data_IF_302544828481
#
_entry.id   IF_302544828481
#
_cell.length_a   1.000
_cell.length_b   1.000
_cell.length_c   1.000
_cell.angle_alpha   90.00
_cell.angle_beta   90.00
_cell.angle_gamma   90.00
#
_symmetry.space_group_name_H-M   'P 1'
#
loop_
_entity.id
_entity.type
_entity.pdbx_description
1 polymer ?
#
# COMPACT_ATOMS: atom_id res chain seq x y z
N UNK A 1 -1.82 -26.02 31.49
CA UNK A 1 -0.53 -25.30 30.46
C UNK A 1 -0.09 -24.10 30.71
N UNK A 2 1.15 -23.90 30.96
CA UNK A 2 1.50 -22.48 31.84
C UNK A 2 1.55 -21.74 30.54
N UNK A 3 1.46 -20.19 30.95
CA UNK A 3 1.46 -19.43 29.57
C UNK A 3 2.77 -19.10 29.51
N UNK A 4 4.03 -20.01 29.80
CA UNK A 4 5.18 -19.55 29.14
C UNK A 4 5.63 -20.65 27.55
N UNK A 5 4.43 -21.77 27.81
CA UNK A 5 4.75 -22.77 27.02
C UNK A 5 4.42 -22.21 25.69
N UNK A 6 2.79 -21.91 25.64
CA UNK A 6 2.00 -21.01 25.10
C UNK A 6 2.72 -19.62 23.93
N UNK A 7 3.55 -18.94 25.09
CA UNK A 7 4.31 -18.04 24.24
C UNK A 7 5.43 -18.32 23.54
N UNK A 8 6.09 -19.30 24.21
CA UNK A 8 7.22 -20.21 23.61
C UNK A 8 7.26 -21.11 22.26
N UNK A 9 5.91 -21.40 21.99
CA UNK A 9 5.51 -21.95 21.24
C UNK A 9 4.49 -20.66 19.90
N UNK A 10 4.48 -19.81 19.96
CA UNK A 10 4.02 -18.45 19.60
C UNK A 10 5.65 -18.09 18.68
N UNK A 11 6.45 -17.73 19.56
CA UNK A 11 7.92 -17.31 19.37
C UNK A 11 8.66 -18.12 18.50
N UNK A 12 8.62 -19.54 18.60
CA UNK A 12 8.94 -20.57 17.66
C UNK A 12 8.09 -20.43 16.33
N UNK A 13 7.33 -20.17 16.56
CA UNK A 13 6.33 -19.99 15.07
C UNK A 13 6.67 -18.56 14.48
N UNK A 14 6.84 -17.61 15.11
CA UNK A 14 7.55 -16.23 14.77
C UNK A 14 8.62 -16.53 14.13
N UNK A 15 9.80 -17.42 14.80
CA UNK A 15 11.22 -17.55 14.35
C UNK A 15 10.73 -17.74 12.67
N UNK A 16 10.57 -19.19 12.39
CA UNK A 16 10.06 -19.63 11.16
C UNK A 16 9.31 -18.85 10.31
N UNK A 17 8.14 -17.85 11.00
CA UNK A 17 7.49 -16.67 10.20
C UNK A 17 8.60 -15.90 9.12
N UNK A 18 9.23 -15.53 10.33
CA UNK A 18 10.40 -14.01 10.16
C UNK A 18 11.19 -14.71 9.38
N UNK A 19 12.12 -15.71 9.21
CA UNK A 19 12.80 -16.48 8.23
C UNK A 19 12.44 -17.07 7.24
N UNK A 20 10.90 -16.49 7.28
CA UNK A 20 10.47 -16.80 5.85
C UNK A 20 10.43 -15.47 4.69
N UNK A 21 9.70 -14.16 5.81
CA UNK A 21 9.64 -13.08 5.03
C UNK A 21 11.07 -12.45 5.07
N UNK A 22 11.91 -12.30 5.76
CA UNK A 22 13.51 -12.25 5.36
C UNK A 22 14.11 -12.87 3.86
N UNK A 23 13.21 -14.13 4.06
CA UNK A 23 13.90 -14.48 2.47
C UNK A 23 14.99 -15.58 2.35
N UNK A 24 15.05 -16.12 3.69
CA UNK A 24 16.14 -17.01 3.83
C UNK A 24 15.62 -18.91 3.94
N UNK A 25 14.27 -18.72 3.78
CA UNK A 25 13.73 -19.89 3.25
C UNK A 25 13.50 -19.95 1.63
N UNK A 26 14.09 -20.49 0.77
CA UNK A 26 14.34 -20.56 -0.45
C UNK A 26 13.67 -21.58 -0.93
N UNK A 27 13.20 -22.54 -0.38
CA UNK A 27 12.53 -23.52 -0.93
C UNK A 27 11.57 -24.82 -0.21
N UNK A 28 10.28 -24.58 -0.57
CA UNK A 28 9.59 -26.00 -0.22
C UNK A 28 9.57 -26.94 0.01
N UNK A 29 9.37 -27.90 0.50
CA UNK A 29 9.61 -29.53 0.37
C UNK A 29 9.80 -29.84 -0.79
N UNK A 30 8.90 -29.62 -1.65
CA UNK A 30 8.97 -29.83 -3.11
C UNK A 30 10.41 -29.27 -4.13
N UNK A 31 11.05 -28.27 -3.56
CA UNK A 31 12.03 -27.82 -3.91
C UNK A 31 11.80 -26.31 -5.27
N UNK A 32 10.35 -25.87 -5.20
CA UNK A 32 9.39 -24.81 -5.60
C UNK A 32 10.41 -23.75 -4.80
N UNK A 33 10.28 -22.52 -5.29
CA UNK A 33 10.54 -21.33 -4.49
C UNK A 33 9.28 -21.08 -3.79
N UNK A 34 9.66 -20.61 -2.57
CA UNK A 34 8.43 -19.94 -1.66
C UNK A 34 8.09 -18.72 -1.84
N UNK A 35 6.66 -18.96 -1.66
CA UNK A 35 5.80 -17.27 -2.46
C UNK A 35 4.86 -17.01 -1.05
N UNK A 36 4.81 -15.97 -1.12
CA UNK A 36 3.51 -15.06 -0.10
C UNK A 36 2.60 -15.71 0.31
N UNK A 37 1.82 -16.60 -0.41
CA UNK A 37 1.03 -17.58 -0.26
C UNK A 37 1.63 -18.25 0.42
N UNK A 38 2.51 -19.40 0.11
CA UNK A 38 2.97 -20.83 1.03
C UNK A 38 3.09 -20.02 1.86
N UNK A 39 3.52 -18.54 1.98
CA UNK A 39 4.09 -18.63 3.93
C UNK A 39 2.52 -18.71 4.92
N UNK A 40 1.58 -17.95 3.91
CA UNK A 40 0.26 -17.66 4.88
C UNK A 40 -0.27 -19.48 4.80
N UNK A 41 -0.22 -19.75 4.32
CA UNK A 41 -0.57 -21.56 4.18
C UNK A 41 0.34 -22.33 5.38
N UNK A 42 1.06 -21.95 5.06
CA UNK A 42 2.11 -22.81 6.38
C UNK A 42 2.23 -21.92 8.09
N UNK A 43 1.50 -20.96 7.86
CA UNK A 43 1.11 -20.34 9.27
C UNK A 43 -0.13 -20.81 9.64
N UNK A 44 -1.29 -20.98 9.09
CA UNK A 44 -2.65 -21.74 8.80
C UNK A 44 -2.25 -22.69 9.36
N UNK A 45 -1.34 -23.92 8.80
CA UNK A 45 -1.07 -24.96 9.30
C UNK A 45 -0.40 -25.55 10.16
N UNK A 46 0.82 -24.41 10.83
CA UNK A 46 1.65 -24.13 11.81
C UNK A 46 0.37 -23.90 13.27
N UNK A 47 -0.81 -22.91 13.30
CA UNK A 47 -1.70 -22.34 13.73
C UNK A 47 -2.35 -23.51 13.76
N UNK A 48 -3.38 -24.87 12.81
CA UNK A 48 -3.44 -25.59 13.36
C UNK A 48 -3.41 -26.91 13.96
N UNK A 49 -1.73 -26.91 14.21
CA UNK A 49 -1.10 -27.96 15.16
C UNK A 49 -1.11 -27.46 16.26
N UNK A 50 -1.37 -26.26 16.75
CA UNK A 50 -1.43 -25.83 18.30
C UNK A 50 -2.67 -26.49 18.68
N UNK A 51 -2.66 -27.87 19.63
CA UNK A 51 -3.49 -28.04 20.52
C UNK A 51 -3.91 -27.35 21.59
N UNK A 52 -4.76 -26.44 21.56
CA UNK A 52 -4.92 -25.40 22.69
C UNK A 52 -6.86 -25.22 22.93
N UNK A 53 -7.43 -25.21 23.75
CA UNK A 53 -8.74 -24.51 24.27
C UNK A 53 -9.02 -23.50 22.52
N UNK A 54 -10.39 -23.82 22.28
CA UNK A 54 -10.38 -22.90 20.91
C UNK A 54 -10.37 -21.30 21.56
N UNK A 55 -11.17 -21.00 22.61
CA UNK A 55 -10.87 -19.57 23.34
C UNK A 55 -9.41 -18.82 23.39
N UNK A 56 -8.57 -19.93 23.99
CA UNK A 56 -7.73 -19.40 24.20
C UNK A 56 -6.56 -19.52 23.05
N UNK A 57 -6.47 -20.34 22.40
CA UNK A 57 -6.16 -20.37 20.16
C UNK A 57 -6.68 -18.96 19.62
N UNK A 58 -8.06 -18.58 20.09
CA UNK A 58 -8.49 -17.49 19.51
C UNK A 58 -7.91 -16.21 19.91
N UNK A 59 -8.14 -16.06 21.47
CA UNK A 59 -7.27 -14.63 21.50
C UNK A 59 -5.50 -14.82 21.90
N UNK A 60 -4.73 -15.66 21.62
CA UNK A 60 -3.53 -15.54 20.86
C UNK A 60 -2.86 -15.24 20.06
N UNK A 61 -4.14 -15.98 19.00
CA UNK A 61 -4.08 -15.10 17.25
C UNK A 61 -5.07 -13.58 17.69
N UNK A 62 -5.15 -13.14 18.20
CA UNK A 62 -6.16 -11.83 18.21
C UNK A 62 -4.59 -10.77 18.81
N UNK A 63 -3.68 -11.56 19.91
CA UNK A 63 -2.83 -10.58 19.93
C UNK A 63 -1.69 -11.13 19.43
N UNK A 64 -1.29 -11.89 18.50
CA UNK A 64 -0.74 -11.58 17.17
C UNK A 64 -1.19 -10.60 15.96
N UNK A 65 -1.88 -10.63 15.88
CA UNK A 65 -2.49 -9.53 14.55
C UNK A 65 -2.34 -8.28 15.25
N UNK A 66 -2.50 -7.54 16.92
CA UNK A 66 -2.28 -6.67 17.15
C UNK A 66 -0.64 -6.58 17.07
N UNK A 67 0.32 -7.07 17.35
CA UNK A 67 1.51 -7.10 16.88
C UNK A 67 2.22 -6.90 15.81
N UNK A 68 1.36 -7.28 14.74
CA UNK A 68 1.99 -7.22 13.19
C UNK A 68 1.07 -5.70 12.86
N UNK A 69 0.57 -5.43 13.37
CA UNK A 69 -0.91 -3.95 13.01
C UNK A 69 0.04 -3.03 13.56
N UNK A 70 0.98 -2.92 15.32
CA UNK A 70 1.91 -2.48 15.88
C UNK A 70 3.09 -1.92 14.71
N UNK A 71 4.05 -3.43 14.40
CA UNK A 71 4.96 -3.38 13.54
C UNK A 71 4.76 -2.56 12.12
N UNK A 72 3.66 -2.72 11.23
CA UNK A 72 3.13 -2.29 9.95
C UNK A 72 2.82 -0.65 10.61
N UNK A 73 2.55 -0.15 11.36
CA UNK A 73 2.12 0.90 11.64
C UNK A 73 3.71 1.82 11.97
N UNK A 74 4.76 1.01 12.95
CA UNK A 74 5.76 1.51 12.79
C UNK A 74 6.65 1.73 11.20
N UNK A 75 6.79 1.01 10.55
CA UNK A 75 7.46 0.60 9.43
C UNK A 75 6.48 2.01 7.98
N UNK A 76 5.18 2.17 8.25
CA UNK A 76 4.26 2.98 8.26
C UNK A 76 5.24 4.69 8.04
N UNK A 77 5.29 5.10 9.36
CA UNK A 77 5.83 6.05 9.65
C UNK A 77 7.52 6.68 9.41
N UNK A 78 8.01 5.21 8.87
CA UNK A 78 9.46 5.54 8.89
C UNK A 78 9.38 5.37 7.35
N UNK A 79 8.52 4.97 5.79
CA UNK A 79 7.88 5.37 5.05
C UNK A 79 7.62 6.53 4.76
N UNK A 80 6.86 7.16 5.79
CA UNK A 80 6.25 8.30 5.48
C UNK A 80 7.50 9.40 5.96
N UNK A 81 8.28 8.89 6.65
CA UNK A 81 9.63 9.89 6.99
C UNK A 81 10.53 10.55 6.20
N UNK A 82 10.91 9.03 4.89
CA UNK A 82 11.33 8.84 3.89
C UNK A 82 11.21 9.24 2.47
N UNK A 83 9.83 9.17 2.65
CA UNK A 83 8.78 10.28 1.83
C UNK A 83 8.96 11.28 1.61
N UNK A 84 8.94 12.12 2.64
CA UNK A 84 8.83 13.56 2.79
C UNK A 84 10.09 13.95 2.83
N UNK A 85 11.47 13.45 3.22
CA UNK A 85 13.06 13.56 2.29
C UNK A 85 12.86 13.43 1.35
N UNK A 86 12.75 12.56 0.38
CA UNK A 86 12.75 12.81 -1.35
C UNK A 86 11.95 13.51 -1.78
N UNK A 87 10.67 13.73 -1.11
CA UNK A 87 9.84 14.93 -1.50
C UNK A 87 10.72 16.22 -1.50
N UNK A 88 11.24 16.33 -0.22
CA UNK A 88 12.22 17.58 -0.13
C UNK A 88 13.50 18.04 -0.88
N UNK A 89 13.99 17.08 -1.20
CA UNK A 89 14.77 16.85 -2.08
C UNK A 89 14.90 17.15 -3.54
N UNK A 90 13.78 16.30 -3.57
CA UNK A 90 13.00 16.66 -5.06
C UNK A 90 12.39 18.05 -5.47
N UNK A 91 11.96 18.42 -4.89
CA UNK A 91 11.22 19.98 -4.59
C UNK A 91 12.80 21.47 -4.47
N UNK A 92 13.39 20.44 -3.50
CA UNK A 92 15.13 21.95 -3.69
C UNK A 92 15.56 21.69 -5.08
N UNK A 93 15.92 20.14 -5.49
CA UNK A 93 16.24 20.11 -7.30
C UNK A 93 15.51 20.92 -8.29
N UNK A 94 14.24 20.71 -8.05
CA UNK A 94 13.47 21.92 -8.95
C UNK A 94 13.55 23.00 -8.94
N UNK A 95 13.31 24.01 -7.66
CA UNK A 95 13.78 24.82 -7.43
C UNK A 95 15.30 25.34 -7.66
N UNK A 96 16.64 24.59 -7.72
CA UNK A 96 17.76 25.17 -8.52
C UNK A 96 17.90 25.11 -9.85
N UNK A 97 16.72 23.94 -10.00
CA UNK A 97 16.63 24.18 -11.69
C UNK A 97 16.01 25.32 -12.42
N UNK A 98 15.16 25.38 -11.61
CA UNK A 98 14.08 26.52 -11.94
C UNK A 98 15.23 28.10 -12.21
N UNK A 99 16.04 27.82 -11.01
CA UNK A 99 16.71 28.94 -10.87
C UNK A 99 17.52 28.84 -11.82
N UNK A 100 18.17 27.90 -12.51
CA UNK A 100 18.98 27.98 -13.88
C UNK A 100 18.23 28.51 -14.71
N UNK A 101 17.40 27.98 -14.82
CA UNK A 101 16.49 28.63 -16.22
C UNK A 101 16.39 30.19 -16.07
N UNK A 102 16.15 30.62 -14.85
CA UNK A 102 16.36 31.80 -15.22
C UNK A 102 17.63 32.68 -15.37
N UNK A 103 18.63 32.32 -14.50
CA UNK A 103 19.75 32.33 -15.06
C UNK A 103 20.78 32.10 -16.35
N UNK A 104 20.41 31.54 -16.92
CA UNK A 104 20.81 31.06 -17.98
C UNK A 104 19.95 31.35 -19.22
N UNK A 105 20.59 32.24 -20.55
CA UNK A 105 19.74 32.23 -21.77
C UNK A 105 19.33 31.32 -22.16
N UNK A 106 18.00 31.01 -23.11
CA UNK A 106 17.57 29.92 -23.58
C UNK A 106 18.45 29.68 -25.31
N UNK A 107 18.56 28.45 -25.14
CA UNK A 107 19.28 27.95 -25.96
C UNK A 107 21.03 27.16 -26.05
N UNK A 108 21.17 28.13 -24.38
CA UNK A 108 22.79 27.75 -23.68
C UNK A 108 22.97 26.14 -23.40
N UNK A 109 24.01 25.67 -23.78
CA UNK A 109 24.80 24.76 -23.68
C UNK A 109 25.95 24.71 -23.06
N UNK A 110 25.90 23.88 -22.09
CA UNK A 110 27.11 23.79 -21.23
C UNK A 110 27.39 22.41 -20.75
N UNK A 111 28.38 22.41 -20.39
CA UNK A 111 29.00 20.47 -20.40
C UNK A 111 30.32 20.41 -19.84
N UNK A 112 30.14 19.60 -18.62
CA UNK A 112 31.80 19.34 -17.85
C UNK A 112 31.78 17.94 -17.60
N UNK A 113 33.20 17.23 -16.93
CA UNK A 113 32.94 15.90 -16.76
C UNK A 113 31.78 15.24 -15.33
N UNK A 114 30.68 16.57 -14.80
CA UNK A 114 30.26 16.70 -13.59
C UNK A 114 28.59 16.26 -13.97
N UNK A 115 28.57 17.49 -15.08
CA UNK A 115 27.26 17.51 -15.41
C UNK A 115 26.80 18.12 -17.06
N UNK A 116 25.89 17.84 -17.62
CA UNK A 116 25.31 18.78 -18.75
C UNK A 116 23.88 19.78 -18.39
N UNK A 117 23.88 20.09 -19.42
CA UNK A 117 23.16 21.59 -19.20
C UNK A 117 22.42 21.65 -20.56
N UNK A 118 20.79 21.64 -21.08
CA UNK A 118 20.46 21.93 -22.75
C UNK A 118 19.28 22.46 -22.19
N UNK A 119 19.17 22.98 -23.31
CA UNK A 119 17.23 23.31 -23.37
C UNK A 119 16.51 22.21 -24.22
N UNK A 120 15.61 22.08 -24.14
CA UNK A 120 14.71 21.11 -24.57
C UNK A 120 13.34 21.79 -25.16
N UNK A 121 13.06 21.95 -26.19
CA UNK A 121 11.64 22.88 -26.71
C UNK A 121 10.45 21.69 -26.17
N UNK A 122 9.68 22.02 -24.89
CA UNK A 122 8.26 21.69 -24.65
C UNK A 122 7.18 22.70 -24.96
N UNK A 123 5.87 21.52 -25.65
CA UNK A 123 4.49 22.30 -25.88
C UNK A 123 3.99 22.00 -24.70
N UNK A 124 3.15 23.09 -24.44
CA UNK A 124 2.11 22.72 -23.01
C UNK A 124 0.33 23.46 -23.16
N UNK A 125 -0.34 23.06 -23.80
CA UNK A 125 -1.84 23.54 -23.48
C UNK A 125 -2.10 24.01 -22.04
N UNK A 126 -2.36 25.21 -22.51
CA UNK A 126 -3.20 25.98 -21.15
C UNK A 126 -4.32 26.25 -21.00
N UNK A 127 -5.41 25.49 -20.57
CA UNK A 127 -6.42 25.67 -20.43
C UNK A 127 -6.86 27.23 -19.70
N UNK A 128 -7.50 27.83 -20.03
CA UNK A 128 -7.69 29.12 -19.38
C UNK A 128 -9.08 29.04 -18.64
N UNK A 129 -10.06 28.39 -19.48
CA UNK A 129 -11.89 28.43 -19.03
C UNK A 129 -12.13 26.30 -18.65
N UNK A 130 -12.83 27.10 -17.79
CA UNK A 130 -13.67 26.38 -16.87
C UNK A 130 -13.97 24.50 -18.22
N UNK A 131 -13.69 23.14 -17.85
CA UNK A 131 -13.76 22.76 -18.89
C UNK A 131 -15.21 22.14 -19.50
N UNK A 132 -15.73 22.93 -18.44
CA UNK A 132 -17.59 22.64 -19.11
C UNK A 132 -17.92 23.62 -20.24
N UNK A 133 -17.26 24.88 -20.23
CA UNK A 133 -17.30 25.57 -21.02
C UNK A 133 -16.18 25.60 -22.44
N UNK A 134 -15.26 24.44 -22.45
CA UNK A 134 -14.69 24.24 -23.81
C UNK A 134 -16.06 23.21 -24.69
N UNK A 135 -15.76 23.46 -25.96
CA UNK A 135 -16.60 22.18 -26.82
C UNK A 135 -16.48 20.67 -26.55
N UNK A 136 -17.71 20.03 -26.35
CA UNK A 136 -17.84 19.13 -26.17
C UNK A 136 -16.76 17.90 -26.46
N UNK A 137 -16.50 17.89 -27.71
CA UNK A 137 -14.95 17.19 -28.23
C UNK A 137 -13.42 17.15 -27.32
N UNK A 138 -13.70 18.15 -26.69
CA UNK A 138 -12.07 18.61 -25.78
C UNK A 138 -12.64 18.10 -24.36
N UNK A 139 -13.94 17.82 -23.87
CA UNK A 139 -14.16 17.51 -22.83
C UNK A 139 -14.07 16.20 -22.34
N UNK A 140 -13.56 15.65 -21.49
CA UNK A 140 -14.21 14.42 -20.76
C UNK A 140 -14.94 13.78 -19.63
N UNK A 141 -16.18 13.05 -20.38
CA UNK A 141 -17.16 13.06 -19.27
C UNK A 141 -16.28 11.66 -18.09
N UNK A 142 -16.83 11.93 -17.12
CA UNK A 142 -16.32 10.37 -16.24
C UNK A 142 -17.32 10.30 -15.61
N UNK A 143 -18.34 9.25 -15.76
CA UNK A 143 -19.51 8.65 -15.00
C UNK A 143 -19.13 7.57 -14.48
N UNK A 144 -19.33 7.61 -12.38
CA UNK A 144 -18.91 6.65 -11.44
C UNK A 144 -20.13 6.81 -10.68
N UNK A 145 -20.24 5.75 -10.10
CA UNK A 145 -21.34 5.13 -9.21
C UNK A 145 -21.23 6.02 -8.06
N UNK A 146 -22.66 6.38 -7.89
CA UNK A 146 -22.88 7.18 -6.28
C UNK A 146 -23.41 6.28 -5.43
N UNK A 147 -22.18 5.03 -4.88
CA UNK A 147 -22.53 4.47 -4.26
C UNK A 147 -23.08 4.53 -2.58
N UNK A 148 -23.01 6.04 -2.28
CA UNK A 148 -23.89 6.06 -0.89
C UNK A 148 -25.32 6.40 -1.48
N UNK A 149 -25.56 6.83 -2.64
CA UNK A 149 -27.22 6.64 -3.05
C UNK A 149 -27.62 5.48 -3.66
N UNK A 150 -26.44 5.01 -3.94
CA UNK A 150 -27.18 3.46 -4.41
C UNK A 150 -27.07 2.17 -2.74
N UNK A 151 -27.01 2.81 -2.27
CA UNK A 151 -26.49 2.06 -0.38
C UNK A 151 -28.14 2.24 0.14
N UNK A 152 -28.62 4.17 -0.44
CA UNK A 152 -29.62 4.41 0.05
C UNK A 152 -30.53 3.85 0.24
N UNK A 153 -30.88 3.58 -1.21
CA UNK A 153 -32.27 3.10 -2.00
C UNK A 153 -32.17 1.92 -1.86
N UNK A 154 -30.73 0.78 -1.88
CA UNK A 154 -30.96 -0.68 -1.67
C UNK A 154 -31.21 -0.98 -0.45
N UNK A 155 -31.50 0.12 0.86
CA UNK A 155 -31.62 0.33 2.54
C UNK A 155 -33.05 0.23 2.41
N UNK A 156 -33.78 1.11 1.90
CA UNK A 156 -35.36 1.36 1.38
C UNK A 156 -36.28 0.40 0.44
N UNK A 157 -35.57 -0.68 0.40
CA UNK A 157 -36.25 -1.67 -0.46
C UNK A 157 -36.86 -1.06 -2.19
N UNK A 158 -35.57 -0.39 -2.56
CA UNK A 158 -36.02 -0.08 -3.78
C UNK A 158 -34.89 -0.99 -4.87
N UNK A 159 -35.17 -1.70 -5.98
CA UNK A 159 -34.64 -2.12 -6.76
C UNK A 159 -33.58 -1.27 -7.61
N UNK A 160 -32.62 -0.86 -7.88
CA UNK A 160 -31.20 -0.88 -8.64
C UNK A 160 -30.58 -1.86 -9.31
N UNK A 161 -31.04 -1.72 -10.69
CA UNK A 161 -30.28 -2.53 -11.46
C UNK A 161 -28.79 -2.61 -11.75
N UNK A 162 -28.26 -4.18 -11.19
CA UNK A 162 -26.60 -3.57 -11.42
C UNK A 162 -25.91 -3.43 -9.57
N UNK A 163 -27.00 -3.34 -8.93
CA UNK A 163 -26.10 -2.78 -7.32
C UNK A 163 -26.92 -3.89 -6.50
N UNK A 164 -26.35 -4.97 -5.39
CA UNK A 164 -26.63 -6.35 -4.72
C UNK A 164 -25.98 -5.46 -2.97
N UNK A 165 -26.96 -5.55 -2.06
CA UNK A 165 -26.59 -4.86 -0.62
C UNK A 165 -26.19 -6.21 0.10
N UNK A 166 -24.48 -6.79 0.13
CA UNK A 166 -24.10 -7.66 0.60
C UNK A 166 -24.09 -7.57 2.15
N UNK A 167 -24.54 -8.19 3.26
CA UNK A 167 -24.03 -8.07 4.48
C UNK A 167 -23.44 -8.96 4.72
N UNK A 168 -22.05 -8.93 5.50
CA UNK A 168 -20.93 -9.28 5.66
C UNK A 168 -20.89 -8.77 7.13
N UNK A 169 -20.41 -9.95 8.32
CA UNK A 169 -19.77 -9.99 9.46
C UNK A 169 -18.04 -9.78 9.63
N UNK A 170 -17.90 -8.95 10.15
CA UNK A 170 -16.42 -8.69 10.06
C UNK A 170 -15.84 -8.60 11.43
N UNK A 171 -14.92 -9.76 11.86
CA UNK A 171 -13.69 -9.53 13.62
C UNK A 171 -13.53 -8.50 13.27
N UNK A 172 -13.65 -8.26 15.01
CA UNK A 172 -12.78 -6.81 15.45
C UNK A 172 -12.13 -6.96 16.80
N UNK A 173 -10.89 -7.27 16.53
CA UNK A 173 -9.32 -7.32 17.06
C UNK A 173 -9.15 -5.70 17.49
N UNK A 174 -9.31 -5.52 18.71
CA UNK A 174 -8.75 -4.44 19.98
C UNK A 174 -7.91 -4.85 20.49
#
# INVERSE_FOLDING_TARGET
MKLYETYLALEQLWEQVEDILSGDVSENHDGSPVTPDDALDWIEQALARIEDERDVKALNIACLVKNFRAEAEALKQEKLRLQRRQQAAEKTAERLTGYLEQFLEPGTRLKDARATIGWRKSEAVNCWSDPGLLPSEFQRVKVEPDIAAIKAALKQDQEVPGAELQLKNHIQIR
#
